data_IF_140490521760
#
_entry.id   IF_140490521760
#
_cell.length_a   1.000
_cell.length_b   1.000
_cell.length_c   1.000
_cell.angle_alpha   90.00
_cell.angle_beta   90.00
_cell.angle_gamma   90.00
#
_symmetry.space_group_name_H-M   'P 1'
#
loop_
_entity.id
_entity.type
_entity.pdbx_description
1 polymer ?
#
# COMPACT_ATOMS: atom_id res chain seq x y z
N UNK A 1 6.66 15.46 11.90
CA UNK A 1 6.68 14.19 11.03
C UNK A 1 5.63 14.54 9.59
N UNK A 2 5.78 14.37 8.51
CA UNK A 2 4.64 13.73 7.19
C UNK A 2 4.75 12.68 6.82
N UNK A 3 3.80 12.19 6.99
CA UNK A 3 3.88 10.99 6.02
C UNK A 3 3.33 10.73 4.62
N UNK A 4 3.83 10.57 3.77
CA UNK A 4 3.35 10.56 2.40
C UNK A 4 3.10 8.71 1.82
N UNK A 5 2.67 8.80 0.48
CA UNK A 5 3.05 7.48 -0.01
C UNK A 5 4.14 7.28 -0.97
N UNK A 6 4.23 6.05 -0.97
CA UNK A 6 5.07 5.64 -2.55
C UNK A 6 4.88 4.73 -4.05
N UNK A 7 3.28 4.56 -3.34
CA UNK A 7 2.28 4.12 -4.48
C UNK A 7 1.26 4.87 -4.43
N UNK A 8 0.87 5.04 -5.86
CA UNK A 8 -0.50 5.89 -5.70
C UNK A 8 -1.33 4.99 -6.53
N UNK A 9 -2.50 4.29 -6.16
CA UNK A 9 -3.58 3.29 -6.89
C UNK A 9 -4.25 4.15 -7.95
N UNK A 10 -4.27 5.90 -7.71
CA UNK A 10 -5.37 6.49 -8.65
C UNK A 10 -6.57 6.00 -8.57
N UNK A 11 -7.11 5.12 -7.86
CA UNK A 11 -8.48 4.79 -7.43
C UNK A 11 -9.76 5.66 -7.49
N UNK A 12 -9.30 6.56 -7.53
CA UNK A 12 -10.21 8.12 -7.90
C UNK A 12 -10.52 8.32 -9.65
N UNK A 13 -9.65 7.57 -10.27
CA UNK A 13 -10.05 8.38 -11.76
C UNK A 13 -9.60 7.05 -12.44
N UNK A 14 -9.60 5.67 -11.68
CA UNK A 14 -9.39 4.03 -12.62
C UNK A 14 -10.27 3.32 -12.43
N UNK A 15 -10.26 2.60 -13.41
CA UNK A 15 -10.89 0.68 -12.99
C UNK A 15 -10.56 0.46 -11.87
N UNK A 16 -10.99 -0.99 -11.60
CA UNK A 16 -10.78 -2.02 -10.05
C UNK A 16 -9.48 -2.47 -10.82
N UNK A 17 -9.00 -2.92 -12.55
CA UNK A 17 -8.66 -3.58 -12.63
C UNK A 17 -7.25 -3.09 -12.99
N UNK A 18 -7.01 -1.50 -13.20
CA UNK A 18 -6.07 -1.20 -13.53
C UNK A 18 -5.66 -0.41 -12.34
N UNK A 19 -6.21 -0.32 -10.97
CA UNK A 19 -5.91 0.51 -9.72
C UNK A 19 -4.83 -0.59 -9.15
N UNK A 20 -5.36 -2.26 -9.60
CA UNK A 20 -4.97 -3.37 -9.02
C UNK A 20 -3.74 -3.23 -9.37
N UNK A 21 -3.37 -3.32 -10.75
CA UNK A 21 -2.34 -2.92 -11.44
C UNK A 21 -0.99 -2.35 -11.07
N UNK A 22 -1.88 -0.72 -10.99
CA UNK A 22 -1.13 0.25 -10.30
C UNK A 22 -0.21 -0.04 -8.96
N UNK A 23 -1.02 -0.72 -7.92
CA UNK A 23 -0.53 -0.52 -6.53
C UNK A 23 0.46 -2.01 -7.10
N UNK A 24 0.20 -3.02 -7.45
CA UNK A 24 0.77 -4.06 -7.93
C UNK A 24 2.65 -3.80 -8.06
N UNK A 25 2.57 -3.21 -9.02
CA UNK A 25 3.45 -2.55 -10.39
C UNK A 25 4.34 -1.75 -9.66
N UNK A 26 3.82 -1.05 -8.19
CA UNK A 26 4.37 0.80 -7.27
C UNK A 26 5.00 -0.39 -5.98
N UNK A 27 4.53 -1.17 -5.60
CA UNK A 27 4.48 -1.66 -4.27
C UNK A 27 5.92 -2.39 -3.96
N UNK A 28 6.66 -1.86 -3.27
CA UNK A 28 8.13 -2.42 -2.61
C UNK A 28 7.75 -2.64 -0.98
N UNK A 29 8.98 -3.18 -0.78
CA UNK A 29 9.39 -3.50 0.87
C UNK A 29 9.09 -2.50 1.49
N UNK A 30 8.49 -1.91 2.67
CA UNK A 30 8.53 -0.84 3.13
C UNK A 30 7.96 0.43 2.49
N UNK A 31 7.44 -0.02 1.59
CA UNK A 31 6.20 1.04 0.79
C UNK A 31 4.92 1.96 1.64
N UNK A 32 4.41 2.72 1.10
CA UNK A 32 3.56 2.80 1.35
C UNK A 32 2.15 3.28 0.29
N UNK A 33 1.14 2.64 0.15
CA UNK A 33 0.03 2.45 -0.96
C UNK A 33 -1.20 3.49 -0.46
N UNK A 34 -1.25 5.00 -1.20
CA UNK A 34 -2.42 5.76 -1.32
C UNK A 34 -3.86 5.18 -1.87
N UNK A 35 -4.81 4.97 -1.46
CA UNK A 35 -6.50 4.76 -1.65
C UNK A 35 -6.97 5.70 -1.06
N UNK A 36 -8.28 6.23 -1.46
CA UNK A 36 -9.41 6.53 -0.52
C UNK A 36 -10.65 6.17 -0.09
N UNK A 37 -11.31 6.06 0.71
CA UNK A 37 -12.47 5.95 1.27
C UNK A 37 -13.67 7.24 1.26
N UNK A 38 -13.24 8.50 0.70
CA UNK A 38 -14.04 9.44 1.44
C UNK A 38 -14.29 10.12 -0.40
N UNK A 39 -15.58 10.50 -0.53
CA UNK A 39 -16.31 11.65 -1.71
C UNK A 39 -16.64 10.32 -3.26
N UNK A 40 -17.65 10.62 -3.50
CA UNK A 40 -18.37 9.75 -4.22
C UNK A 40 -18.40 8.21 -3.97
N UNK A 41 -18.53 7.82 -5.16
CA UNK A 41 -18.59 6.62 -5.31
C UNK A 41 -17.19 5.17 -5.34
N UNK A 42 -17.08 4.84 -4.23
CA UNK A 42 -16.29 3.73 -4.17
C UNK A 42 -15.77 2.64 -4.17
N UNK A 43 -17.16 1.76 -5.08
CA UNK A 43 -17.02 0.44 -5.15
C UNK A 43 -15.97 -0.26 -5.70
N UNK A 44 -15.62 0.45 -6.94
CA UNK A 44 -14.34 0.25 -7.56
C UNK A 44 -12.84 -0.25 -6.59
N UNK A 45 -12.80 0.45 -6.14
CA UNK A 45 -11.78 0.17 -4.82
C UNK A 45 -12.00 -1.12 -4.20
N UNK A 46 -13.46 -0.75 -3.30
CA UNK A 46 -13.74 -2.40 -2.67
C UNK A 46 -13.57 -3.21 -3.16
N UNK A 47 -13.62 -3.48 -4.58
CA UNK A 47 -14.11 -4.30 -5.52
C UNK A 47 -12.50 -5.21 -5.41
N UNK A 48 -11.86 -3.65 -5.64
CA UNK A 48 -10.01 -4.52 -5.96
C UNK A 48 -9.81 -5.09 -4.69
N UNK A 49 -9.87 -4.58 -3.31
CA UNK A 49 -9.56 -5.35 -2.48
C UNK A 49 -9.20 -6.31 -2.08
N UNK A 50 -9.94 -7.40 -1.85
CA UNK A 50 -9.70 -9.01 -1.43
C UNK A 50 -8.89 -9.15 -2.60
N UNK A 51 -8.69 -8.97 -4.00
CA UNK A 51 -7.71 -9.38 -5.02
C UNK A 51 -6.00 -8.73 -4.82
N UNK A 52 -6.38 -7.74 -4.01
CA UNK A 52 -4.87 -6.98 -3.67
C UNK A 52 -4.12 -7.33 -2.68
N UNK A 53 -5.00 -7.58 -1.68
CA UNK A 53 -4.36 -8.06 -0.73
C UNK A 53 -3.95 -9.26 -0.78
N UNK A 54 -4.47 -10.79 -2.04
CA UNK A 54 -3.98 -11.88 -1.67
C UNK A 54 -2.97 -11.70 -2.21
N UNK A 55 -3.20 -11.28 -3.71
CA UNK A 55 -2.00 -10.83 -4.28
C UNK A 55 -0.61 -10.35 -3.52
N UNK A 56 -0.49 -9.44 -2.96
CA UNK A 56 0.56 -8.78 -2.19
C UNK A 56 0.73 -9.77 -0.64
N UNK A 57 0.41 -10.37 -0.36
CA UNK A 57 0.40 -11.84 0.63
C UNK A 57 1.05 -12.59 0.10
N UNK A 58 0.68 -13.18 -1.05
CA UNK A 58 1.33 -14.25 -1.88
C UNK A 58 2.76 -14.12 -2.38
N UNK A 59 3.20 -12.51 -2.50
CA UNK A 59 4.32 -12.05 -2.34
C UNK A 59 5.09 -12.06 -1.71
N UNK A 60 4.94 -12.34 -0.33
CA UNK A 60 5.07 -12.07 0.94
C UNK A 60 5.33 -11.15 1.70
N UNK A 61 4.46 -10.08 1.44
CA UNK A 61 3.85 -8.90 1.93
C UNK A 61 3.21 -8.90 3.32
N UNK A 62 3.74 -8.38 4.14
CA UNK A 62 2.61 -7.80 5.35
C UNK A 62 1.93 -6.63 5.54
N UNK A 63 0.65 -6.80 5.36
CA UNK A 63 0.38 -5.58 6.08
C UNK A 63 0.03 -4.78 7.22
N UNK A 64 0.87 -3.60 7.24
CA UNK A 64 0.97 -3.11 8.71
C UNK A 64 0.17 -1.62 8.69
N UNK A 65 0.25 -0.78 10.34
CA UNK A 65 0.00 0.43 10.06
C UNK A 65 1.02 1.22 10.02
N UNK A 66 0.95 2.74 9.95
CA UNK A 66 2.39 3.26 9.74
C UNK A 66 3.15 3.25 10.97
N UNK A 67 2.45 3.10 11.82
CA UNK A 67 3.59 3.69 12.99
C UNK A 67 4.49 2.53 12.99
N UNK A 68 3.83 1.16 12.91
CA UNK A 68 4.34 -0.26 12.78
C UNK A 68 5.62 -0.11 11.85
N UNK A 69 5.45 0.42 10.85
CA UNK A 69 6.31 0.83 9.44
C UNK A 69 7.79 1.09 10.01
N UNK A 70 7.31 2.54 10.39
CA UNK A 70 8.09 3.49 11.55
C UNK A 70 9.43 2.65 12.21
N UNK A 71 8.55 1.72 13.33
CA UNK A 71 9.11 1.22 14.22
C UNK A 71 9.84 0.08 13.99
N UNK A 72 9.71 -0.67 12.48
CA UNK A 72 10.07 -1.40 11.94
C UNK A 72 11.69 -0.75 11.70
N UNK A 73 11.48 0.55 11.17
CA UNK A 73 12.69 0.67 9.78
C UNK A 73 13.80 1.42 10.77
N UNK A 74 13.32 2.00 12.54
CA UNK A 74 14.55 2.03 13.36
C UNK A 74 15.14 1.47 13.60
N UNK A 75 14.17 0.52 14.10
CA UNK A 75 14.96 -1.17 14.24
C UNK A 75 16.07 -1.76 13.31
N UNK A 76 15.98 -1.73 11.97
CA UNK A 76 16.47 -1.96 10.90
C UNK A 76 17.89 -1.31 10.79
N UNK A 77 17.58 0.10 10.80
CA UNK A 77 18.60 1.23 10.87
C UNK A 77 19.75 0.56 12.06
N UNK A 78 19.33 0.64 13.03
CA UNK A 78 19.63 0.19 14.37
C UNK A 78 20.68 -1.18 13.71
N UNK A 79 20.05 -2.03 13.15
CA UNK A 79 20.73 -3.31 13.02
C UNK A 79 21.98 -3.20 12.50
N UNK A 80 21.94 -1.79 11.47
CA UNK A 80 22.60 -2.12 10.22
C UNK A 80 23.82 -1.05 10.49
N UNK A 81 24.06 -0.29 11.57
CA UNK A 81 24.95 0.68 12.34
C UNK A 81 26.21 -0.23 13.28
N UNK A 82 25.61 -1.65 13.39
CA UNK A 82 26.28 -2.40 14.79
C UNK A 82 27.16 -3.70 13.94
#
# INVERSE_FOLDING_TARGET
MNVMWSADSRDYAVSSATLLRNVLNQSSPGGIVLMHDGGGNRMGTVYALPEMISQLRKQGYRFVTVPELMEMREKELKANQG
#
